data_IF_352323420099
#
_entry.id   IF_352323420099
#
_cell.length_a   1.000
_cell.length_b   1.000
_cell.length_c   1.000
_cell.angle_alpha   90.00
_cell.angle_beta   90.00
_cell.angle_gamma   90.00
#
_symmetry.space_group_name_H-M   'P 1'
#
loop_
_entity.id
_entity.type
_entity.pdbx_description
1 polymer ?
#
# COMPACT_ATOMS: atom_id res chain seq x y z
N UNK A 1 -11.93 6.82 -14.72
CA UNK A 1 -11.41 5.09 -14.68
C UNK A 1 -10.47 5.04 -13.67
N UNK A 2 -9.71 5.26 -12.71
CA UNK A 2 -8.48 5.09 -11.68
C UNK A 2 -9.30 4.76 -10.69
N UNK A 3 -10.35 5.86 -10.40
CA UNK A 3 -11.25 5.93 -8.59
C UNK A 3 -12.51 4.72 -9.21
N UNK A 4 -12.91 4.26 -10.50
CA UNK A 4 -13.52 3.23 -10.69
C UNK A 4 -12.73 2.12 -9.87
N UNK A 5 -11.73 1.86 -10.47
CA UNK A 5 -11.02 0.61 -10.79
C UNK A 5 -10.44 0.41 -9.19
N UNK A 6 -10.13 1.66 -8.18
CA UNK A 6 -9.99 1.33 -7.20
C UNK A 6 -11.07 0.93 -6.40
N UNK A 7 -12.20 1.50 -6.41
CA UNK A 7 -13.34 1.06 -5.84
C UNK A 7 -13.55 -0.31 -5.87
N UNK A 8 -13.91 -0.73 -7.34
CA UNK A 8 -13.82 -1.92 -7.73
C UNK A 8 -13.13 -3.16 -7.11
N UNK A 9 -11.78 -2.81 -6.79
CA UNK A 9 -10.84 -3.21 -6.09
C UNK A 9 -11.50 -3.56 -4.72
N UNK A 10 -11.58 -2.48 -4.32
CA UNK A 10 -12.15 -2.69 -2.88
C UNK A 10 -13.08 -3.17 -2.89
N UNK A 11 -14.04 -3.34 -3.26
CA UNK A 11 -15.50 -4.14 -3.29
C UNK A 11 -15.34 -5.71 -3.66
N UNK A 12 -14.41 -5.95 -4.53
CA UNK A 12 -14.03 -7.47 -4.60
C UNK A 12 -13.37 -8.06 -3.55
N UNK A 13 -12.20 -7.49 -3.01
CA UNK A 13 -11.03 -7.13 -1.90
C UNK A 13 -12.01 -8.06 -0.55
N UNK A 14 -13.65 -7.15 -0.66
CA UNK A 14 -14.25 -7.39 1.09
C UNK A 14 -15.23 -8.11 0.43
N UNK A 15 -15.86 -8.68 -1.01
CA UNK A 15 -16.77 -9.45 -0.72
C UNK A 15 -16.60 -10.89 -1.74
N UNK A 16 -15.11 -11.14 -2.44
CA UNK A 16 -15.16 -12.13 -3.28
C UNK A 16 -13.62 -12.47 -2.80
N UNK A 17 -12.78 -12.37 -2.22
CA UNK A 17 -11.26 -12.56 -1.74
C UNK A 17 -11.59 -13.48 -0.64
N UNK A 18 -11.63 -15.08 -0.75
CA UNK A 18 -10.73 -15.73 0.26
C UNK A 18 -9.41 -15.67 0.51
N UNK A 19 -9.39 -14.36 1.72
CA UNK A 19 -7.75 -14.45 2.22
C UNK A 19 -7.68 -15.76 2.40
N UNK A 20 -6.50 -16.56 2.15
CA UNK A 20 -5.72 -17.50 2.91
C UNK A 20 -4.30 -16.96 3.71
N UNK A 21 -4.29 -16.75 5.10
CA UNK A 21 -3.31 -16.21 5.81
C UNK A 21 -2.22 -16.96 5.41
N UNK A 22 -2.36 -18.54 5.37
CA UNK A 22 -1.01 -18.89 5.04
C UNK A 22 -0.16 -18.79 3.78
N UNK A 23 -1.15 -17.96 2.37
CA UNK A 23 -0.58 -17.89 1.11
C UNK A 23 -0.89 -16.44 0.76
N UNK A 24 -0.05 -15.36 1.53
CA UNK A 24 -0.23 -13.96 1.61
C UNK A 24 0.40 -13.44 -0.09
N UNK A 25 0.69 -14.67 -0.90
CA UNK A 25 0.55 -14.05 -2.24
C UNK A 25 -0.36 -14.04 -3.33
N UNK A 26 -1.39 -14.48 -2.81
CA UNK A 26 -2.76 -14.08 -3.15
C UNK A 26 -3.41 -13.17 -3.33
N UNK A 27 -2.76 -11.86 -2.43
CA UNK A 27 -3.37 -10.79 -2.28
C UNK A 27 -2.35 -9.28 -3.13
N UNK A 28 -0.86 -10.30 -3.60
CA UNK A 28 -0.35 -9.22 -4.51
C UNK A 28 -0.93 -8.60 -5.89
N UNK A 29 -1.82 -8.85 -6.51
CA UNK A 29 -2.69 -7.63 -7.61
C UNK A 29 -3.37 -6.88 -7.14
N UNK A 30 -4.06 -7.17 -5.85
CA UNK A 30 -4.46 -5.48 -5.23
C UNK A 30 -3.17 -4.55 -4.98
N UNK A 31 -2.45 -5.07 -4.39
CA UNK A 31 -1.22 -4.28 -3.91
C UNK A 31 -0.48 -3.41 -5.54
N UNK A 32 -0.51 -4.29 -6.30
CA UNK A 32 -0.27 -4.11 -7.59
C UNK A 32 -0.91 -2.66 -7.81
N UNK A 33 -2.27 -2.88 -8.28
CA UNK A 33 -3.40 -2.15 -8.71
C UNK A 33 -3.39 -0.36 -8.03
N UNK A 34 -3.19 -0.63 -6.95
CA UNK A 34 -2.58 0.66 -5.93
C UNK A 34 -1.66 1.11 -6.56
N UNK A 35 -0.62 0.43 -6.56
CA UNK A 35 0.64 1.08 -7.49
C UNK A 35 0.79 1.49 -8.18
N UNK A 36 0.21 0.75 -9.38
CA UNK A 36 0.00 1.19 -10.83
C UNK A 36 -0.82 2.40 -11.05
N UNK A 37 -1.69 2.59 -9.96
CA UNK A 37 -2.37 3.79 -10.12
C UNK A 37 -1.45 5.29 -9.16
N UNK A 38 -0.68 4.96 -8.57
CA UNK A 38 0.19 6.05 -7.86
C UNK A 38 1.11 6.22 -8.94
N UNK A 39 1.95 5.00 -9.66
CA UNK A 39 2.65 5.32 -11.03
C UNK A 39 2.42 6.27 -11.98
N UNK A 40 0.78 6.01 -12.40
CA UNK A 40 0.09 6.62 -13.40
C UNK A 40 0.09 8.06 -13.21
N UNK A 41 -0.04 8.64 -11.84
CA UNK A 41 -0.20 9.93 -11.36
C UNK A 41 1.84 10.97 -11.29
N UNK A 42 1.88 10.10 -10.55
CA UNK A 42 3.27 11.02 -10.38
C UNK A 42 3.82 10.86 -11.82
N UNK A 43 3.88 9.64 -12.62
CA UNK A 43 4.34 9.40 -13.98
C UNK A 43 3.84 11.42 -14.92
N UNK A 44 2.77 11.32 -14.86
CA UNK A 44 2.51 12.78 -15.33
C UNK A 44 2.46 13.79 -14.95
N UNK A 45 2.91 13.83 -13.36
CA UNK A 45 3.07 14.83 -12.79
C UNK A 45 4.79 15.08 -12.82
N UNK A 46 5.62 14.21 -13.05
CA UNK A 46 6.86 14.46 -13.48
C UNK A 46 7.01 14.38 -15.14
N UNK A 47 6.10 14.91 -15.89
CA UNK A 47 5.44 15.35 -17.33
C UNK A 47 5.11 16.89 -17.80
N UNK A 48 5.11 16.96 -16.59
CA UNK A 48 4.08 18.61 -16.18
C UNK A 48 5.44 19.68 -16.64
N UNK A 49 6.58 19.20 -16.21
CA UNK A 49 7.44 20.97 -16.78
C UNK A 49 7.90 20.45 -18.18
N UNK A 50 7.53 19.24 -18.59
CA UNK A 50 7.87 19.61 -20.01
C UNK A 50 6.95 20.26 -20.82
N UNK A 51 5.87 20.66 -20.36
CA UNK A 51 4.52 21.58 -20.84
C UNK A 51 4.87 22.68 -20.74
N UNK A 52 5.65 23.60 -19.94
CA UNK A 52 6.57 24.75 -20.23
C UNK A 52 7.89 25.37 -20.65
N UNK A 53 8.10 24.23 -21.84
CA UNK A 53 8.89 24.40 -23.01
C UNK A 53 8.68 25.90 -24.14
N UNK A 54 7.36 26.38 -23.78
CA UNK A 54 6.86 27.48 -24.58
C UNK A 54 6.38 28.84 -23.80
N UNK A 55 6.76 28.63 -22.42
CA UNK A 55 6.34 29.08 -20.93
C UNK A 55 7.25 29.37 -19.57
N UNK A 56 7.80 30.36 -19.31
CA UNK A 56 8.80 31.01 -18.40
C UNK A 56 7.91 29.62 -16.93
N UNK A 57 8.94 28.65 -16.34
CA UNK A 57 9.06 28.14 -15.48
C UNK A 57 8.86 28.89 -13.63
N UNK A 58 6.84 28.91 -13.91
CA UNK A 58 6.91 29.44 -12.62
C UNK A 58 5.98 28.79 -11.66
N UNK A 59 7.20 28.28 -10.98
CA UNK A 59 7.54 27.68 -9.36
C UNK A 59 5.64 27.35 -8.86
N UNK A 60 4.82 28.47 -8.72
CA UNK A 60 4.16 28.44 -8.01
C UNK A 60 3.00 28.05 -8.13
N UNK A 61 2.99 27.82 -9.40
CA UNK A 61 1.89 27.14 -10.77
C UNK A 61 2.07 25.98 -10.46
N UNK A 62 3.08 25.14 -10.71
CA UNK A 62 3.53 23.66 -10.29
C UNK A 62 3.26 23.19 -8.54
N UNK A 63 3.61 24.13 -7.89
CA UNK A 63 3.00 23.97 -6.34
C UNK A 63 1.48 23.68 -5.86
N UNK A 64 0.83 24.07 -6.77
CA UNK A 64 -0.99 23.88 -6.61
C UNK A 64 -1.22 22.42 -7.23
N UNK A 65 -0.62 22.00 -8.60
CA UNK A 65 -0.29 20.67 -8.87
C UNK A 65 0.16 19.54 -8.19
N UNK A 66 1.17 19.82 -7.15
CA UNK A 66 1.45 18.95 -5.82
C UNK A 66 0.75 19.22 -4.87
N UNK A 67 -0.23 19.85 -4.75
CA UNK A 67 -0.66 20.02 -3.39
C UNK A 67 -2.07 19.45 -3.67
N UNK A 68 -3.00 18.70 -4.55
CA UNK A 68 -3.61 18.26 -5.38
C UNK A 68 -3.15 16.69 -5.26
N UNK A 69 -2.51 17.02 -6.47
CA UNK A 69 -2.00 15.50 -6.89
C UNK A 69 -1.25 14.21 -5.60
N UNK A 70 -0.51 14.63 -4.76
CA UNK A 70 -0.06 14.18 -3.68
C UNK A 70 -0.93 13.75 -2.84
N UNK A 71 -2.07 14.31 -2.11
CA UNK A 71 -3.33 13.75 -1.34
C UNK A 71 -3.86 12.39 -2.30
N UNK A 72 -4.36 13.28 -3.08
CA UNK A 72 -4.88 11.73 -4.60
C UNK A 72 -4.28 10.61 -4.60
N UNK A 73 -2.64 10.84 -4.54
CA UNK A 73 -1.53 9.88 -5.32
C UNK A 73 -1.97 8.97 -3.74
N UNK A 74 -1.75 9.55 -2.56
CA UNK A 74 -1.10 8.89 -1.40
C UNK A 74 -2.99 7.53 -0.95
N UNK A 75 -4.12 8.98 -1.28
CA UNK A 75 -5.42 8.36 -0.82
C UNK A 75 -5.88 6.82 -1.85
N UNK A 76 -5.73 7.20 -3.14
CA UNK A 76 -6.20 5.75 -3.89
C UNK A 76 -5.55 4.28 -3.67
N UNK A 77 -4.25 4.30 -3.64
CA UNK A 77 -3.86 3.13 -2.95
C UNK A 77 -4.24 2.30 -1.46
N UNK A 78 -4.62 3.68 -0.63
CA UNK A 78 -4.46 3.38 0.59
C UNK A 78 -6.18 2.96 0.60
N UNK A 79 -7.10 3.66 -0.32
CA UNK A 79 -8.77 3.33 -0.26
C UNK A 79 -8.77 1.64 -0.98
N UNK A 80 -7.90 1.76 -1.65
CA UNK A 80 -7.94 0.24 -2.32
C UNK A 80 -7.61 -0.69 -1.72
N UNK A 81 -6.44 -0.81 -0.44
CA UNK A 81 -6.22 -1.52 0.52
C UNK A 81 -7.12 -1.95 1.57
N UNK A 82 -7.66 -0.79 1.43
CA UNK A 82 -8.40 -0.75 3.12
C UNK A 82 -9.39 -2.00 2.84
N UNK A 83 -9.78 -2.26 2.23
CA UNK A 83 -10.85 -3.38 1.35
C UNK A 83 -10.37 -4.56 2.07
N UNK A 84 -9.40 -4.74 1.34
CA UNK A 84 -8.23 -6.08 1.78
C UNK A 84 -7.56 -6.41 2.64
N UNK A 85 -7.64 -5.12 3.77
CA UNK A 85 -6.71 -5.14 4.82
C UNK A 85 -8.25 -5.26 6.17
N UNK A 86 -9.50 -5.26 5.79
CA UNK A 86 -10.51 -5.32 6.40
C UNK A 86 -10.87 -7.17 6.19
N UNK A 87 -10.78 -7.53 5.15
CA UNK A 87 -10.99 -8.79 4.93
C UNK A 87 -9.99 -10.01 5.85
N UNK A 88 -8.36 -9.39 5.75
CA UNK A 88 -7.76 -10.13 6.64
C UNK A 88 -7.69 -10.11 7.65
N UNK A 89 -7.96 -8.80 8.39
CA UNK A 89 -8.72 -8.84 9.69
C UNK A 89 -9.67 -9.79 10.09
N UNK A 90 -10.86 -9.97 9.38
CA UNK A 90 -12.30 -10.62 9.14
C UNK A 90 -12.20 -11.82 9.63
N UNK A 91 -10.82 -12.80 8.56
CA UNK A 91 -10.42 -13.79 8.07
C UNK A 91 -9.95 -14.59 9.89
N UNK A 92 -8.81 -13.31 10.17
CA UNK A 92 -8.20 -13.46 11.29
C UNK A 92 -8.52 -13.95 12.59
N UNK A 93 -9.81 -12.82 12.64
CA UNK A 93 -10.74 -12.96 13.82
C UNK A 93 -11.85 -14.71 13.80
N UNK A 94 -12.14 -14.55 12.60
CA UNK A 94 -12.84 -15.82 12.60
C UNK A 94 -11.72 -17.24 13.15
N UNK A 95 -10.76 -17.31 12.38
CA UNK A 95 -9.59 -18.34 12.86
C UNK A 95 -8.98 -18.39 14.24
N UNK A 96 -9.33 -17.43 14.35
CA UNK A 96 -8.68 -17.24 16.08
C UNK A 96 -9.59 -17.56 17.07
N UNK A 97 -11.11 -17.41 16.46
CA UNK A 97 -12.08 -17.92 17.38
C UNK A 97 -12.31 -19.09 17.13
N UNK A 98 -11.81 -19.86 16.17
CA UNK A 98 -12.09 -20.91 15.99
C UNK A 98 -11.06 -22.10 16.46
N UNK A 99 -9.89 -21.24 16.92
CA UNK A 99 -8.69 -22.02 17.45
C UNK A 99 -8.58 -21.99 18.93
N UNK A 100 -9.50 -20.54 19.50
CA UNK A 100 -9.63 -20.38 20.86
C UNK A 100 -10.88 -21.40 21.16
N UNK A 101 -11.98 -21.72 20.16
CA UNK A 101 -12.64 -22.54 20.18
C UNK A 101 -11.85 -24.21 21.19
N UNK A 102 -11.69 -24.54 19.97
CA UNK A 102 -10.76 -25.85 19.77
C UNK A 102 -9.94 -26.10 21.00
N UNK A 103 -8.91 -24.68 21.36
CA UNK A 103 -8.29 -25.02 22.41
C UNK A 103 -8.97 -25.06 23.82
N UNK A 104 -10.65 -24.25 23.97
CA UNK A 104 -11.16 -24.27 24.66
C UNK A 104 -11.58 -26.20 25.46
N UNK A 105 -12.00 -26.69 23.83
CA UNK A 105 -12.44 -27.95 23.77
C UNK A 105 -11.88 -29.29 24.10
N UNK A 106 -10.37 -28.70 23.99
CA UNK A 106 -9.09 -29.97 23.81
C UNK A 106 -9.04 -30.00 25.39
N UNK A 107 -8.48 -31.30 25.29
CA UNK A 107 -8.26 -32.44 27.02
C UNK A 107 -7.14 -31.94 27.34
N UNK A 108 -7.14 -31.21 28.93
CA UNK A 108 -5.92 -30.81 29.71
C UNK A 108 -5.50 -31.85 30.18
N UNK A 109 -5.77 -33.13 30.11
CA UNK A 109 -5.20 -34.43 30.64
C UNK A 109 -3.51 -34.12 30.27
N UNK A 110 -2.54 -34.59 31.43
CA UNK A 110 -1.18 -34.85 30.69
C UNK A 110 -0.78 -36.17 30.16
N UNK A 111 -1.57 -36.30 29.19
CA UNK A 111 -1.45 -37.57 28.73
C UNK A 111 -0.84 -36.76 27.36
N UNK A 112 0.18 -38.57 26.73
CA UNK A 112 1.11 -37.88 25.86
C UNK A 112 0.02 -37.13 24.28
N UNK A 113 -1.05 -37.91 23.82
CA UNK A 113 -1.46 -37.39 22.52
C UNK A 113 -2.34 -35.93 22.79
N UNK A 114 -3.08 -35.67 24.28
CA UNK A 114 -3.75 -34.32 24.45
C UNK A 114 -3.07 -33.32 24.33
N UNK A 115 -1.56 -33.26 25.23
CA UNK A 115 -0.50 -32.20 25.50
C UNK A 115 -0.46 -32.18 23.78
N UNK A 116 0.15 -32.87 23.55
CA UNK A 116 0.72 -32.93 21.78
C UNK A 116 -0.07 -31.87 20.95
N UNK A 117 -1.57 -32.30 20.90
CA UNK A 117 -3.08 -31.73 20.22
C UNK A 117 -2.74 -30.07 21.11
N UNK A 118 -2.63 -29.45 22.13
CA UNK A 118 -3.00 -28.64 22.44
C UNK A 118 -1.62 -27.52 22.33
N UNK A 119 -0.74 -27.80 22.24
CA UNK A 119 0.46 -27.88 21.65
C UNK A 119 0.63 -27.32 20.41
N UNK A 120 0.24 -27.85 19.29
CA UNK A 120 0.10 -27.49 18.18
C UNK A 120 -1.45 -26.60 18.15
N UNK A 121 -2.43 -26.50 18.73
CA UNK A 121 -3.00 -25.54 18.91
C UNK A 121 -2.58 -24.09 18.79
N UNK A 122 -1.68 -23.97 20.54
CA UNK A 122 -0.95 -22.82 20.62
C UNK A 122 -0.32 -22.49 19.63
N UNK A 123 0.88 -23.44 19.12
CA UNK A 123 1.55 -22.75 18.43
C UNK A 123 0.98 -22.26 16.85
N UNK A 124 -0.04 -23.22 16.34
CA UNK A 124 -1.11 -22.25 15.25
C UNK A 124 -1.62 -20.99 15.58
N UNK A 125 -1.92 -20.89 16.16
CA UNK A 125 -2.80 -19.19 17.24
C UNK A 125 -1.72 -18.25 17.49
N UNK A 126 -0.25 -18.36 17.57
CA UNK A 126 0.76 -17.95 17.76
C UNK A 126 1.03 -17.27 16.63
N UNK A 127 1.48 -18.48 15.66
CA UNK A 127 1.74 -18.02 13.82
C UNK A 127 0.59 -17.14 13.51
N UNK A 128 -1.03 -17.22 13.58
CA UNK A 128 -2.06 -16.30 13.23
C UNK A 128 -2.07 -14.76 14.25
N UNK A 129 -1.33 -14.72 15.00
CA UNK A 129 -1.48 -13.73 15.42
C UNK A 129 -0.27 -12.81 14.93
N UNK A 130 1.22 -13.85 14.98
CA UNK A 130 2.12 -13.36 14.72
C UNK A 130 2.40 -12.50 13.41
N UNK A 131 1.21 -12.83 12.20
CA UNK A 131 1.90 -12.52 10.93
C UNK A 131 0.81 -10.97 10.86
N UNK A 132 1.79 -10.26 9.88
CA UNK A 132 1.49 -8.89 9.43
C UNK A 132 0.04 -8.96 8.87
N UNK A 133 -1.20 -7.75 9.57
CA UNK A 133 -2.36 -7.43 8.67
C UNK A 133 -2.47 -6.56 7.79
N UNK A 134 -1.07 -5.94 7.35
CA UNK A 134 -0.54 -5.13 6.06
C UNK A 134 -0.58 -6.06 5.00
N UNK A 135 -1.01 -5.65 3.75
CA UNK A 135 -1.03 -7.01 2.54
C UNK A 135 -0.06 -6.64 1.53
N UNK A 136 0.84 -5.17 2.28
CA UNK A 136 2.13 -4.91 1.97
C UNK A 136 3.59 -5.30 2.46
N UNK A 137 4.52 -6.01 1.83
CA UNK A 137 5.82 -6.12 2.20
C UNK A 137 6.83 -4.57 2.49
N UNK A 138 7.09 -4.02 3.17
CA UNK A 138 8.52 -3.32 3.32
C UNK A 138 8.85 -2.90 1.97
N UNK A 139 9.27 -3.81 1.34
CA UNK A 139 9.83 -3.21 -0.30
C UNK A 139 9.09 -2.79 -1.18
N UNK A 140 7.27 -3.23 -0.99
CA UNK A 140 6.78 -2.35 -1.51
C UNK A 140 6.44 -0.68 -1.43
N UNK A 141 6.29 -0.80 0.09
CA UNK A 141 5.81 0.88 0.79
C UNK A 141 7.08 1.61 0.23
N UNK A 142 8.62 1.17 0.86
CA UNK A 142 9.71 1.86 0.29
C UNK A 142 9.66 2.33 -1.17
N UNK A 143 9.52 1.30 -2.01
CA UNK A 143 9.39 1.71 -3.65
C UNK A 143 8.13 2.82 -3.77
N UNK A 144 6.96 2.89 -3.36
CA UNK A 144 6.29 3.94 -2.80
C UNK A 144 6.61 5.58 -2.88
N UNK A 145 7.30 4.69 -1.63
CA UNK A 145 7.52 6.11 -0.97
C UNK A 145 8.61 7.09 -2.10
N UNK A 146 9.73 6.22 -2.52
CA UNK A 146 10.66 7.11 -3.84
C UNK A 146 9.65 7.63 -4.89
N UNK A 147 8.68 6.77 -5.56
CA UNK A 147 7.65 7.29 -6.52
C UNK A 147 7.51 8.33 -6.01
N UNK A 148 7.04 9.05 -5.16
CA UNK A 148 6.13 9.97 -4.32
C UNK A 148 7.24 10.86 -4.17
N UNK A 149 8.55 10.99 -3.70
CA UNK A 149 9.86 11.81 -3.77
C UNK A 149 10.39 12.11 -4.97
N UNK A 150 10.39 11.17 -6.11
CA UNK A 150 11.14 11.74 -7.28
C UNK A 150 10.54 13.30 -7.82
N UNK A 151 9.27 13.25 -8.06
CA UNK A 151 8.53 14.31 -8.92
C UNK A 151 9.23 15.67 -8.56
N UNK A 152 8.89 15.99 -7.06
CA UNK A 152 9.39 16.77 -6.11
C UNK A 152 10.72 17.45 -6.17
N UNK A 153 11.66 16.49 -6.18
CA UNK A 153 13.27 16.41 -6.30
C UNK A 153 13.37 16.73 -7.55
N UNK A 154 12.94 16.56 -8.74
CA UNK A 154 13.25 16.95 -10.27
C UNK A 154 12.50 18.41 -10.43
N UNK A 155 11.73 18.88 -9.65
CA UNK A 155 11.40 20.24 -9.47
C UNK A 155 12.37 21.37 -9.29
N UNK A 156 12.33 20.37 -7.81
CA UNK A 156 13.71 21.49 -7.44
C UNK A 156 14.98 21.71 -8.11
N UNK A 157 15.31 20.60 -8.79
CA UNK A 157 16.63 20.25 -9.43
C UNK A 157 16.38 21.41 -11.08
N UNK A 158 15.00 21.30 -11.32
CA UNK A 158 15.17 21.98 -12.78
C UNK A 158 14.59 23.69 -12.07
N UNK A 159 14.37 24.01 -11.53
CA UNK A 159 14.39 25.54 -10.41
C UNK A 159 15.94 25.80 -10.39
N UNK A 160 16.66 25.08 -9.60
CA UNK A 160 17.90 25.14 -9.86
C UNK A 160 18.98 26.03 -10.59
N UNK A 161 18.58 25.07 -11.27
CA UNK A 161 19.33 24.77 -13.26
C UNK A 161 18.63 26.40 -13.85
N UNK A 162 17.60 26.79 -13.59
CA UNK A 162 17.34 28.13 -14.36
C UNK A 162 17.90 29.14 -13.32
N UNK A 163 17.56 29.07 -12.17
CA UNK A 163 18.40 29.93 -11.47
C UNK A 163 20.16 30.01 -11.80
N UNK A 164 20.62 29.25 -11.82
CA UNK A 164 22.10 28.98 -12.13
C UNK A 164 22.53 29.39 -13.53
N UNK A 165 21.43 29.65 -14.41
CA UNK A 165 21.35 29.79 -15.80
C UNK A 165 21.35 31.19 -16.34
N UNK A 166 20.38 31.51 -15.26
CA UNK A 166 19.60 33.36 -15.02
C UNK A 166 21.08 34.21 -14.87
N UNK A 167 21.72 33.63 -13.30
CA UNK A 167 23.00 34.14 -12.92
C UNK A 167 23.70 33.95 -13.89
N UNK A 168 24.50 33.60 -14.52
CA UNK A 168 25.25 32.98 -15.94
C UNK A 168 24.89 34.22 -17.21
N UNK A 169 24.29 33.84 -17.51
CA UNK A 169 23.79 35.04 -18.46
C UNK A 169 23.67 36.56 -18.31
N UNK A 170 22.71 36.79 -17.09
CA UNK A 170 22.88 38.30 -16.22
C UNK A 170 24.41 38.69 -16.11
N UNK A 171 25.54 38.07 -16.21
CA UNK A 171 26.74 38.39 -15.73
C UNK A 171 27.21 38.73 -17.15
#
# INVERSE_FOLDING_TARGET
MLVHNAWLFCVLGERYTRVDLYRPQTLRPYAQAGILGLLVIMGGLALTPLQALDTEFRAEQYMWAFAVSLPVAIALPVLAMRGVRRSIIATRRAELASLDEAIASASRDLDQPSTHRLNALLDRRAYVTDQPSWPMDLRTVSRAAFYVVIPPLAWVGAALVERAVDTLIST
#
